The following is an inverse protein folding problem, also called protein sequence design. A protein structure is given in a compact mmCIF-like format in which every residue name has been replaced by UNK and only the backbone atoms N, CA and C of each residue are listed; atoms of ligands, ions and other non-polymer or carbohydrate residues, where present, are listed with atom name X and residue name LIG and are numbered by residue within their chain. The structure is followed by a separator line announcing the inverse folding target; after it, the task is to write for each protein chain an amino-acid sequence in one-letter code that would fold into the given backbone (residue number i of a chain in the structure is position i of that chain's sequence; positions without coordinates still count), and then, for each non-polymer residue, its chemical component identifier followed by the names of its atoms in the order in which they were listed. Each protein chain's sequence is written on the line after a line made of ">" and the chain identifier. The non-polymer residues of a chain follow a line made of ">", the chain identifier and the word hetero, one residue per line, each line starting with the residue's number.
data_IF_071818750459
#
_entry.id   IF_071818750459
#
_cell.length_a   1.000
_cell.length_b   1.000
_cell.length_c   1.000
_cell.angle_alpha   90.00
_cell.angle_beta   90.00
_cell.angle_gamma   90.00
#
_symmetry.space_group_name_H-M   'P 1'
#
loop_
_entity.id
_entity.type
_entity.pdbx_description
1 polymer ?
#
# COMPACT_ATOMS: atom_id res chain seq x y z
N UNK A 1 27.52 -12.28 8.50
CA UNK A 1 27.00 -11.40 8.90
C UNK A 1 26.08 -11.71 8.56
N UNK A 2 25.37 -12.93 9.31
CA UNK A 2 23.98 -13.68 8.55
C UNK A 2 22.68 -12.60 8.92
N UNK A 3 22.08 -12.62 8.01
CA UNK A 3 20.98 -11.57 7.81
C UNK A 3 19.88 -12.63 7.74
N UNK A 4 18.74 -12.72 8.63
CA UNK A 4 17.51 -14.18 8.13
C UNK A 4 16.24 -12.86 7.77
N UNK A 5 15.82 -12.85 6.66
CA UNK A 5 14.77 -12.18 6.01
C UNK A 5 13.29 -13.13 5.82
N UNK A 6 12.65 -13.21 6.87
CA UNK A 6 11.19 -13.83 6.47
C UNK A 6 10.33 -12.77 5.90
N UNK A 7 9.81 -13.52 4.69
CA UNK A 7 8.66 -13.23 4.30
C UNK A 7 7.14 -13.73 4.93
N UNK A 8 6.57 -12.58 4.98
CA UNK A 8 5.47 -13.06 5.65
C UNK A 8 4.87 -13.90 5.15
N UNK A 9 4.59 -15.37 5.20
CA UNK A 9 3.70 -16.09 4.80
C UNK A 9 2.60 -16.23 6.00
N UNK A 10 1.62 -15.84 5.18
CA UNK A 10 0.16 -16.26 6.00
C UNK A 10 -0.15 -16.48 7.20
N UNK A 11 -0.11 -15.76 8.62
CA UNK A 11 -0.62 -16.11 9.59
C UNK A 11 -2.21 -16.36 9.68
N UNK A 12 -2.39 -17.40 9.20
CA UNK A 12 -3.59 -18.42 9.57
C UNK A 12 -3.98 -18.28 11.02
N UNK A 13 -4.70 -18.18 11.71
CA UNK A 13 -5.25 -18.65 13.08
C UNK A 13 -4.46 -18.57 14.36
N UNK A 14 -4.20 -16.91 14.56
CA UNK A 14 -3.73 -16.73 16.38
C UNK A 14 -4.18 -15.70 16.40
N UNK A 15 -4.12 -15.74 17.57
CA UNK A 15 -4.96 -14.74 18.78
C UNK A 15 -4.17 -13.38 18.34
N UNK A 16 -4.80 -12.32 18.16
CA UNK A 16 -3.89 -11.05 17.57
C UNK A 16 -3.70 -10.41 18.87
N UNK A 17 -4.19 -10.47 20.08
CA UNK A 17 -3.09 -9.92 20.97
C UNK A 17 -2.42 -10.28 22.04
N UNK A 18 -1.58 -11.15 21.44
CA UNK A 18 -0.51 -11.81 21.55
C UNK A 18 0.62 -12.21 20.36
N UNK A 19 1.55 -11.62 19.44
CA UNK A 19 2.74 -11.68 18.94
C UNK A 19 2.84 -12.91 19.69
N UNK A 20 3.55 -14.35 19.12
CA UNK A 20 4.45 -15.30 19.43
C UNK A 20 5.89 -14.75 19.69
N UNK A 21 6.46 -13.37 19.04
CA UNK A 21 7.58 -12.92 18.97
C UNK A 21 7.86 -11.97 20.27
N UNK A 22 7.39 -12.27 21.18
CA UNK A 22 6.69 -10.50 22.18
C UNK A 22 8.37 -10.60 22.79
N UNK A 23 9.40 -11.60 23.14
CA UNK A 23 10.76 -11.12 23.17
C UNK A 23 12.02 -11.51 22.51
N UNK A 24 11.62 -11.38 21.18
CA UNK A 24 12.73 -11.96 20.39
C UNK A 24 13.34 -11.19 18.99
N UNK A 25 13.72 -9.86 19.04
CA UNK A 25 14.12 -9.26 18.82
C UNK A 25 13.98 -7.47 18.51
N UNK A 26 14.75 -6.84 18.10
CA UNK A 26 14.54 -5.41 17.77
C UNK A 26 13.98 -5.16 17.07
N UNK A 27 12.33 -4.91 16.71
CA UNK A 27 12.05 -4.63 15.94
C UNK A 27 12.39 -3.02 15.26
N UNK A 28 13.08 -3.67 14.08
CA UNK A 28 13.82 -2.36 13.20
C UNK A 28 12.27 -1.96 11.92
N UNK A 29 11.80 -1.21 12.81
CA UNK A 29 10.81 -0.26 11.50
C UNK A 29 11.74 0.12 10.40
N UNK A 30 11.25 -0.29 9.05
CA UNK A 30 11.82 0.35 8.28
C UNK A 30 11.56 1.67 7.38
N UNK A 31 11.79 2.67 8.10
CA UNK A 31 10.95 4.14 7.50
C UNK A 31 10.80 3.96 6.13
N UNK A 32 9.45 4.89 5.40
CA UNK A 32 9.12 5.05 4.25
C UNK A 32 10.43 5.94 3.66
N UNK A 33 10.84 6.07 2.44
CA UNK A 33 11.90 6.62 2.16
C UNK A 33 11.32 8.60 1.88
N UNK A 34 12.49 9.16 2.36
CA UNK A 34 12.39 10.75 2.26
C UNK A 34 11.71 10.74 0.51
N UNK A 35 11.20 12.12 -0.02
CA UNK A 35 11.33 12.47 -1.60
C UNK A 35 12.96 12.80 -2.00
N UNK A 36 13.75 13.37 -1.01
CA UNK A 36 14.90 13.35 -1.42
C UNK A 36 15.57 11.66 -1.86
N UNK A 37 15.56 10.65 -0.92
CA UNK A 37 15.70 9.45 -0.99
C UNK A 37 15.76 8.50 -1.96
N UNK A 38 14.06 8.72 -2.52
CA UNK A 38 13.37 8.46 -3.94
C UNK A 38 13.86 9.22 -5.26
N UNK A 39 14.17 10.24 -5.14
CA UNK A 39 15.00 11.28 -6.26
C UNK A 39 16.04 10.87 -6.61
N UNK A 40 16.85 9.84 -5.46
CA UNK A 40 18.51 9.25 -5.57
C UNK A 40 17.90 8.15 -6.23
N UNK A 41 16.91 7.51 -5.60
CA UNK A 41 16.90 6.20 -6.04
C UNK A 41 16.50 6.05 -7.48
N UNK A 42 15.35 7.03 -8.07
CA UNK A 42 14.69 7.68 -9.46
C UNK A 42 16.39 7.66 -10.58
N UNK A 43 17.20 7.80 -10.27
CA UNK A 43 18.28 8.37 -10.59
C UNK A 43 19.11 7.14 -10.88
N UNK A 44 19.22 6.45 -9.74
CA UNK A 44 20.28 5.47 -9.98
C UNK A 44 19.13 4.06 -10.66
N UNK A 45 18.22 4.36 -11.35
CA UNK A 45 17.19 3.46 -12.19
C UNK A 45 17.82 4.58 -13.73
N UNK A 46 18.50 5.61 -13.71
CA UNK A 46 18.55 5.79 -14.94
C UNK A 46 17.46 6.73 -15.47
N UNK A 47 16.77 7.28 -14.52
CA UNK A 47 15.91 8.00 -15.07
C UNK A 47 16.36 9.38 -14.80
N UNK A 48 15.72 10.43 -15.03
CA UNK A 48 15.79 12.19 -15.25
C UNK A 48 16.12 12.44 -13.61
N UNK A 49 15.21 12.22 -13.00
CA UNK A 49 14.54 12.57 -11.28
C UNK A 49 14.36 13.93 -11.12
N UNK A 50 13.34 13.98 -12.65
CA UNK A 50 12.22 15.27 -12.54
C UNK A 50 11.67 14.92 -11.32
N UNK A 51 11.73 16.87 -10.60
CA UNK A 51 11.30 16.08 -9.08
C UNK A 51 9.49 16.45 -8.85
N UNK A 52 9.28 16.89 -10.17
CA UNK A 52 7.50 16.93 -10.35
C UNK A 52 7.24 15.30 -10.37
N UNK A 53 7.93 14.80 -11.54
CA UNK A 53 7.38 13.40 -11.80
C UNK A 53 8.09 12.33 -10.45
N UNK A 54 9.19 12.47 -9.85
CA UNK A 54 8.92 12.25 -8.29
C UNK A 54 8.05 12.49 -7.01
N UNK A 55 7.69 13.43 -7.11
CA UNK A 55 6.12 14.28 -5.89
C UNK A 55 5.06 13.52 -7.21
N UNK A 56 4.82 12.80 -8.19
CA UNK A 56 3.79 12.26 -8.55
C UNK A 56 3.80 10.63 -8.12
N UNK A 57 5.35 10.24 -8.45
CA UNK A 57 5.30 9.14 -7.68
C UNK A 57 5.24 8.85 -6.18
N UNK A 58 5.81 9.73 -5.33
CA UNK A 58 5.76 9.24 -4.06
C UNK A 58 4.11 10.21 -3.66
N UNK A 59 3.20 10.31 -4.81
CA UNK A 59 1.92 10.29 -4.48
C UNK A 59 1.68 8.97 -4.40
N UNK A 60 1.48 8.21 -5.57
CA UNK A 60 1.17 7.27 -5.97
C UNK A 60 1.39 6.08 -5.19
N UNK A 61 3.04 5.76 -4.80
CA UNK A 61 3.23 4.40 -3.94
C UNK A 61 3.69 5.41 -2.72
N UNK A 62 3.70 6.43 -2.04
CA UNK A 62 4.10 6.84 -1.25
C UNK A 62 5.87 6.61 -0.96
N UNK A 63 6.32 6.71 0.34
CA UNK A 63 7.89 6.38 0.24
C UNK A 63 8.21 4.69 0.38
N UNK A 64 7.18 3.91 -0.11
CA UNK A 64 7.47 2.59 0.83
C UNK A 64 8.26 1.89 -0.29
N UNK A 65 9.34 1.33 0.11
CA UNK A 65 10.44 1.01 -0.33
C UNK A 65 10.65 -0.34 -1.24
N UNK A 66 9.98 -1.32 -1.31
CA UNK A 66 9.30 -2.53 -2.25
C UNK A 66 8.33 -1.55 -3.33
N UNK A 67 7.45 -0.70 -3.21
CA UNK A 67 6.55 -0.47 -4.55
C UNK A 67 7.07 0.12 -5.50
N UNK A 68 8.53 1.18 -4.87
CA UNK A 68 8.81 1.87 -5.36
C UNK A 68 10.53 1.04 -6.74
N UNK A 69 10.75 0.31 -5.39
CA UNK A 69 11.61 -0.62 -6.16
C UNK A 69 10.30 -1.17 -7.36
N UNK A 70 9.60 -1.91 -6.95
CA UNK A 70 9.05 -2.66 -8.02
C UNK A 70 8.46 -2.16 -9.37
N UNK A 71 8.25 -0.16 -8.94
CA UNK A 71 7.72 0.17 -10.06
C UNK A 71 8.98 1.07 -10.94
N UNK A 72 10.08 1.00 -10.12
CA UNK A 72 11.03 1.59 -11.07
C UNK A 72 11.73 0.12 -11.69
N UNK A 73 12.18 -0.71 -11.45
CA UNK A 73 12.27 -2.04 -12.16
C UNK A 73 11.30 -2.21 -13.10
N UNK A 74 9.81 -2.01 -13.00
CA UNK A 74 8.91 -2.44 -13.97
C UNK A 74 9.36 -1.31 -15.43
N UNK A 75 9.37 -0.08 -15.04
CA UNK A 75 9.79 0.95 -15.92
C UNK A 75 11.11 0.38 -16.95
N UNK A 76 12.25 -0.09 -16.32
CA UNK A 76 13.61 -0.27 -17.11
C UNK A 76 12.94 -2.21 -17.75
N UNK A 77 12.42 -3.05 -17.11
CA UNK A 77 12.45 -3.87 -17.92
C UNK A 77 11.09 -3.63 -19.13
N UNK A 78 10.27 -2.96 -19.03
CA UNK A 78 9.44 -2.73 -20.00
C UNK A 78 9.40 -1.15 -20.91
N UNK A 79 10.49 -0.32 -20.94
CA UNK A 79 10.87 0.78 -21.14
C UNK A 79 9.73 1.82 -21.78
N UNK A 80 9.22 2.16 -20.50
CA UNK A 80 7.90 2.87 -20.80
C UNK A 80 8.43 3.89 -19.64
N UNK A 81 7.83 5.26 -19.68
CA UNK A 81 7.99 6.43 -18.92
C UNK A 81 7.30 6.19 -17.35
N UNK A 82 7.90 7.20 -16.95
CA UNK A 82 7.07 7.17 -14.96
C UNK A 82 6.14 7.51 -15.30
N UNK A 83 5.44 8.56 -16.20
CA UNK A 83 3.99 8.69 -16.64
C UNK A 83 2.64 7.75 -16.95
N UNK A 84 3.85 6.81 -17.72
CA UNK A 84 3.21 5.26 -18.54
C UNK A 84 3.10 4.45 -16.84
N UNK A 85 4.08 4.50 -16.36
CA UNK A 85 3.96 3.65 -14.69
C UNK A 85 2.88 4.32 -13.85
N UNK A 86 2.61 5.92 -13.94
CA UNK A 86 1.33 6.30 -12.87
C UNK A 86 -0.12 5.80 -13.07
N UNK A 87 -0.18 6.04 -14.62
CA UNK A 87 -1.35 5.35 -15.18
C UNK A 87 -1.67 3.64 -14.77
N UNK A 88 -0.50 2.83 -15.67
CA UNK A 88 -0.65 1.40 -15.19
C UNK A 88 -0.85 0.96 -13.62
N UNK A 89 0.00 1.62 -12.72
CA UNK A 89 -0.15 1.32 -11.36
C UNK A 89 -1.45 0.69 -10.36
N UNK A 90 -2.39 1.74 -10.90
CA UNK A 90 -3.29 1.14 -9.64
C UNK A 90 -4.54 0.02 -10.88
N UNK A 91 -4.03 -0.69 -11.41
CA UNK A 91 -4.54 -1.39 -12.83
C UNK A 91 -3.97 -2.93 -12.47
N UNK A 92 -5.18 -3.63 -13.44
CA UNK A 92 -4.36 -5.51 -12.91
C UNK A 92 -3.33 -5.62 -13.95
N UNK A 93 -3.39 -5.02 -14.95
CA UNK A 93 -2.22 -5.04 -16.16
C UNK A 93 -0.62 -4.15 -15.18
N UNK A 94 -1.03 -3.52 -14.25
CA UNK A 94 0.23 -2.58 -13.35
C UNK A 94 1.14 -3.58 -12.82
N UNK A 95 2.43 -3.41 -12.28
CA UNK A 95 3.30 -4.20 -11.79
C UNK A 95 2.99 -4.01 -10.43
N UNK A 96 1.87 -3.99 -9.91
CA UNK A 96 1.27 -3.98 -8.04
C UNK A 96 0.27 -4.48 -8.21
N UNK A 97 -0.34 -5.17 -9.22
CA UNK A 97 -1.85 -6.26 -9.62
C UNK A 97 -1.50 -7.69 -8.38
N UNK A 98 -0.62 -8.20 -8.43
CA UNK A 98 -0.19 -9.17 -7.18
C UNK A 98 -0.29 -8.62 -6.09
N UNK A 99 0.38 -7.70 -5.55
CA UNK A 99 0.41 -7.32 -4.53
C UNK A 99 -1.04 -6.78 -3.49
N UNK A 100 -1.62 -5.74 -4.24
CA UNK A 100 -3.14 -5.07 -4.51
C UNK A 100 -4.17 -6.28 -4.27
N UNK A 101 -4.06 -7.40 -5.49
CA UNK A 101 -4.89 -8.59 -6.06
C UNK A 101 -4.97 -9.41 -4.00
N UNK A 102 -3.30 -9.58 -4.06
CA UNK A 102 -3.52 -10.62 -2.41
C UNK A 102 -4.15 -9.53 -0.92
N UNK A 103 -3.96 -8.06 -0.68
CA UNK A 103 -4.98 -7.47 -0.39
C UNK A 103 -6.53 -7.74 -0.38
N UNK A 104 -6.65 -7.18 -1.32
CA UNK A 104 -7.92 -7.47 -1.59
C UNK A 104 -8.43 -8.83 -1.09
N UNK A 105 -7.76 -10.22 -1.11
CA UNK A 105 -8.36 -11.21 -1.12
C UNK A 105 -8.72 -11.67 0.53
N UNK A 106 -7.45 -10.98 1.06
CA UNK A 106 -7.19 -10.83 2.56
C UNK A 106 -8.88 -9.97 3.21
N UNK A 107 -8.84 -9.31 2.57
CA UNK A 107 -10.33 -7.68 2.69
C UNK A 107 -11.69 -8.98 2.57
N UNK A 108 -11.46 -9.53 1.40
CA UNK A 108 -12.77 -10.11 0.96
C UNK A 108 -13.12 -11.39 1.95
N UNK A 109 -12.29 -11.97 2.98
CA UNK A 109 -12.42 -12.86 4.21
C UNK A 109 -13.10 -12.22 5.36
N UNK A 110 -12.96 -11.03 5.49
CA UNK A 110 -13.74 -10.00 6.72
C UNK A 110 -14.34 -9.26 6.40
N UNK A 111 -15.60 -9.24 5.96
CA UNK A 111 -16.32 -8.27 5.74
C UNK A 111 -16.76 -6.77 5.98
N UNK A 112 -16.10 -6.75 7.90
CA UNK A 112 -15.97 -5.71 8.17
C UNK A 112 -15.01 -4.85 7.71
N UNK A 113 -13.53 -5.51 7.78
CA UNK A 113 -12.51 -5.08 7.00
C UNK A 113 -12.59 -4.17 5.87
N UNK A 114 -13.36 -5.04 4.51
CA UNK A 114 -13.98 -4.82 3.07
C UNK A 114 -14.82 -3.37 3.61
N UNK A 115 -15.97 -3.41 4.36
CA UNK A 115 -16.44 -1.95 4.53
C UNK A 115 -16.15 -1.30 5.26
N UNK A 116 -14.60 -1.38 6.29
CA UNK A 116 -14.38 0.06 7.00
C UNK A 116 -13.25 0.56 5.65
N UNK A 117 -12.18 -0.19 5.10
CA UNK A 117 -11.69 0.10 3.87
C UNK A 117 -12.68 0.90 2.89
N UNK A 118 -13.71 0.21 2.12
CA UNK A 118 -14.47 0.74 1.13
C UNK A 118 -14.81 2.39 1.97
N UNK A 119 -15.02 2.47 3.34
CA UNK A 119 -15.52 4.05 3.90
C UNK A 119 -14.14 5.12 3.85
N UNK A 120 -12.79 4.32 3.93
CA UNK A 120 -11.96 5.07 3.77
C UNK A 120 -11.90 5.69 2.35
N UNK A 121 -11.87 4.40 1.97
CA UNK A 121 -11.20 4.81 0.15
C UNK A 121 -12.61 5.76 -0.36
N UNK A 122 -13.94 5.81 -0.41
CA UNK A 122 -14.81 6.50 -0.34
C UNK A 122 -14.53 8.33 -0.27
N UNK A 123 -14.15 8.43 1.05
CA UNK A 123 -13.43 9.41 2.03
C UNK A 123 -12.52 10.03 1.00
N UNK A 124 -12.35 11.21 0.93
CA UNK A 124 -11.73 12.46 0.57
C UNK A 124 -10.43 13.09 1.30
N UNK A 125 -10.63 12.79 2.93
CA UNK A 125 -10.76 12.96 4.31
C UNK A 125 -10.40 12.13 5.32
N UNK A 126 -9.58 12.67 6.03
CA UNK A 126 -9.72 11.52 7.76
C UNK A 126 -10.84 10.82 7.82
N UNK A 127 -11.04 9.79 8.33
CA UNK A 127 -12.67 9.31 8.73
C UNK A 127 -12.12 8.41 10.04
N UNK A 128 -12.63 8.58 10.79
CA UNK A 128 -12.85 7.80 12.15
C UNK A 128 -13.50 6.05 11.54
N UNK A 129 -12.74 5.57 12.11
CA UNK A 129 -13.89 3.87 11.93
C UNK A 129 -13.27 2.91 13.39
N UNK A 130 -13.95 2.42 13.48
CA UNK A 130 -14.04 1.31 14.51
C UNK A 130 -12.58 0.50 14.83
N UNK A 131 -11.65 0.94 16.18
CA UNK A 131 -10.65 1.06 16.75
C UNK A 131 -9.78 -0.44 16.51
N UNK A 132 -10.56 -1.25 16.25
CA UNK A 132 -10.28 -2.67 15.47
C UNK A 132 -10.08 -2.78 14.18
N UNK A 133 -10.77 -2.14 13.43
CA UNK A 133 -10.78 -2.28 11.87
C UNK A 133 -9.93 -0.94 11.33
N UNK A 134 -9.38 -0.25 12.32
CA UNK A 134 -8.36 1.11 12.00
C UNK A 134 -7.20 0.09 12.54
N UNK A 135 -6.85 -0.33 13.33
CA UNK A 135 -5.39 -1.05 13.89
C UNK A 135 -5.57 -2.08 12.80
N UNK A 136 -6.00 -2.82 12.51
CA UNK A 136 -5.75 -4.42 11.15
C UNK A 136 -5.87 -3.78 9.81
N UNK A 137 -6.43 -2.44 9.63
CA UNK A 137 -5.99 -2.01 8.31
C UNK A 137 -4.52 -1.40 8.45
N UNK A 138 -4.23 -0.63 9.61
CA UNK A 138 -2.98 -0.10 9.95
C UNK A 138 -1.88 -0.95 9.58
N UNK A 139 -2.17 -2.17 10.03
CA UNK A 139 -1.16 -3.19 10.43
C UNK A 139 -1.00 -4.23 9.03
N UNK A 140 -1.88 -4.13 8.17
CA UNK A 140 -2.07 -4.42 6.85
C UNK A 140 -1.22 -3.05 6.18
N UNK A 141 -0.65 -2.13 6.43
CA UNK A 141 -0.25 -1.22 5.57
C UNK A 141 -0.80 -0.83 4.51
N UNK A 142 -2.21 -0.65 4.68
CA UNK A 142 -3.47 0.04 3.79
C UNK A 142 -3.81 1.38 4.08
N UNK A 143 -3.76 2.03 5.94
CA UNK A 143 -3.68 3.25 6.05
C UNK A 143 -3.03 3.67 6.87
N UNK A 144 -2.52 5.15 6.83
CA UNK A 144 -2.22 6.13 7.90
C UNK A 144 -2.46 6.61 9.21
N UNK A 145 -2.30 6.30 10.03
CA UNK A 145 -2.90 6.99 11.35
C UNK A 145 -2.92 8.47 11.53
N UNK A 146 -4.17 8.92 12.30
CA UNK A 146 -3.67 10.43 12.88
C UNK A 146 -4.76 10.09 13.61
N UNK A 147 -4.39 10.32 14.83
CA UNK A 147 -5.00 10.72 16.32
C UNK A 147 -5.78 9.33 16.49
N UNK A 148 -7.27 9.39 15.88
CA UNK A 148 -8.49 8.14 16.16
C UNK A 148 -9.13 8.27 14.41
N UNK A 149 -8.46 8.86 13.49
CA UNK A 149 -9.04 9.21 12.22
C UNK A 149 -7.70 8.36 11.15
N UNK A 150 -8.18 7.35 10.38
CA UNK A 150 -7.62 7.18 8.89
C UNK A 150 -7.93 7.40 7.51
N UNK A 151 -6.90 7.71 6.98
CA UNK A 151 -7.11 7.60 5.65
C UNK A 151 -5.83 6.93 4.26
N UNK A 152 -6.25 6.25 3.14
CA UNK A 152 -5.49 5.61 2.44
C UNK A 152 -4.10 5.94 2.36
N UNK A 153 -3.01 4.78 2.66
CA UNK A 153 -1.74 5.09 2.77
C UNK A 153 -1.49 5.83 1.53
N UNK A 154 -1.29 5.80 0.28
CA UNK A 154 -1.15 6.22 -0.91
C UNK A 154 -2.44 6.43 -1.70
N UNK A 155 -2.00 7.09 -3.40
CA UNK A 155 -3.03 6.62 -4.10
C UNK A 155 -3.32 5.83 -4.64
N UNK A 156 -2.33 4.83 -4.62
CA UNK A 156 -2.42 3.61 -5.08
C UNK A 156 -3.38 2.73 -5.04
N UNK A 157 -3.58 2.44 -3.16
CA UNK A 157 -4.44 2.14 -2.48
C UNK A 157 -6.06 2.55 -2.45
N UNK A 158 -5.88 3.51 -2.40
CA UNK A 158 -7.11 4.42 -2.80
C UNK A 158 -7.76 4.50 -3.98
N UNK A 159 -7.10 4.63 -5.12
CA UNK A 159 -7.77 4.55 -6.47
C UNK A 159 -7.83 2.65 -7.23
N UNK A 160 -7.30 2.11 -6.46
CA UNK A 160 -7.47 0.59 -6.94
C UNK A 160 -8.62 0.05 -6.05
N UNK A 161 -8.94 0.52 -4.77
CA UNK A 161 -9.56 -0.15 -3.53
C UNK A 161 -11.01 0.11 -4.02
N UNK A 162 -10.86 1.87 -4.33
CA UNK A 162 -12.27 2.61 -4.41
C UNK A 162 -12.63 2.17 -6.18
N UNK A 163 -11.84 1.81 -7.20
CA UNK A 163 -12.79 1.14 -8.37
C UNK A 163 -12.89 -0.09 -7.76
N UNK A 164 -12.76 -1.27 -7.10
CA UNK A 164 -13.32 -2.25 -6.74
C UNK A 164 -14.23 -2.82 -5.73
N UNK A 165 -14.08 -1.74 -4.67
CA UNK A 165 -15.55 -1.55 -3.68
C UNK A 165 -16.29 -0.85 -3.43
N UNK A 166 -16.14 0.42 -4.50
CA UNK A 166 -17.57 1.50 -4.39
C UNK A 166 -18.23 1.20 -5.49
N UNK A 167 -18.27 -0.06 -6.35
CA UNK A 167 -19.16 -0.29 -7.21
C UNK A 167 -20.55 -1.17 -7.05
N UNK A 168 -20.30 -1.41 -5.58
CA UNK A 168 -21.69 -1.75 -5.05
C UNK A 168 -22.63 -0.59 -5.12
N UNK A 169 -22.85 -0.61 -6.54
CA UNK A 169 -24.49 -0.64 -7.24
C UNK A 169 -25.48 -0.94 -6.75
N UNK A 170 -26.23 -1.04 -5.70
CA UNK A 170 -27.45 -1.82 -5.26
C UNK A 170 -28.09 -2.84 -6.30
N UNK A 171 -28.36 -3.71 -6.07
CA UNK A 171 -29.30 -4.87 -7.08
C UNK A 171 -30.31 -4.00 -7.11
N UNK A 172 -30.72 -3.28 -8.01
CA UNK A 172 -32.14 -3.31 -9.18
C UNK A 172 -33.60 -4.56 -8.84
N UNK A 173 -34.31 -4.31 -8.06
CA UNK A 173 -35.34 -5.23 -8.00
C UNK A 173 -35.68 -5.96 -6.55
#
# INVERSE_FOLDING_TARGET
>A
RLVIVHSTEIYSSLDINHSPLANVGLEIELPEFSTEQVQELVKRYGLDGNPREVEELMGMVGGHPYLLRKGLAYIKDHNITLAQLLELAPTEAGPFSDHLRRHLGNLKQSPELETALEKVVQANSWVTIPSEQAFKLYSMGLVKLQGNSVMPRCDLYHKYFCDRLCQRIEPES
#
